data_IF_331894532777
#
_entry.id   IF_331894532777
#
_cell.length_a   1.000
_cell.length_b   1.000
_cell.length_c   1.000
_cell.angle_alpha   90.00
_cell.angle_beta   90.00
_cell.angle_gamma   90.00
#
_symmetry.space_group_name_H-M   'P 1'
#
loop_
_entity.id
_entity.type
_entity.pdbx_description
1 polymer ?
#
# COMPACT_ATOMS: atom_id res chain seq x y z
N UNK A 1 0.09 4.96 22.01
CA UNK A 1 1.12 4.54 20.97
C UNK A 1 0.16 4.13 19.72
N UNK A 2 0.46 4.72 18.85
CA UNK A 2 -0.52 5.03 17.43
C UNK A 2 0.20 3.14 16.92
N UNK A 3 -0.94 2.24 16.96
CA UNK A 3 -0.45 0.90 16.42
C UNK A 3 -0.28 1.07 14.91
N UNK A 4 1.13 2.00 14.12
CA UNK A 4 0.88 2.38 12.84
C UNK A 4 1.22 1.06 11.96
N UNK A 5 0.42 1.28 10.64
CA UNK A 5 0.47 -0.15 9.89
C UNK A 5 1.71 -0.33 9.50
N UNK A 6 2.05 -1.51 9.99
CA UNK A 6 3.74 -1.98 9.75
C UNK A 6 4.30 -1.82 7.99
N UNK A 7 3.64 -2.30 7.04
CA UNK A 7 3.52 -1.83 5.70
C UNK A 7 3.29 -0.55 4.93
N UNK A 8 2.49 0.66 5.43
CA UNK A 8 2.09 1.62 5.48
C UNK A 8 3.21 1.99 4.17
N UNK A 9 3.53 2.62 3.55
CA UNK A 9 4.03 3.56 2.66
C UNK A 9 4.82 4.11 3.27
N UNK A 10 4.69 4.66 4.38
CA UNK A 10 5.51 6.02 5.62
C UNK A 10 6.31 4.98 5.80
N UNK A 11 6.78 3.76 6.44
CA UNK A 11 7.14 2.65 7.26
C UNK A 11 8.56 2.13 6.03
N UNK A 12 9.46 2.74 5.77
CA UNK A 12 10.35 2.59 4.88
C UNK A 12 11.20 1.88 5.27
N UNK A 13 11.48 1.59 7.13
CA UNK A 13 12.90 0.51 7.42
C UNK A 13 12.42 -0.57 7.67
N UNK A 14 11.22 -1.46 7.43
CA UNK A 14 11.20 -2.81 7.59
C UNK A 14 11.13 -3.65 6.80
N UNK A 15 11.56 -4.37 6.99
CA UNK A 15 12.64 -5.63 5.50
C UNK A 15 10.97 -6.71 6.60
N UNK A 16 10.28 -6.78 6.99
CA UNK A 16 8.83 -7.58 7.07
C UNK A 16 7.59 -6.72 7.71
N UNK A 17 6.70 -6.89 6.96
CA UNK A 17 5.38 -6.35 7.44
C UNK A 17 4.63 -6.35 9.10
N UNK A 18 5.09 -7.94 9.53
CA UNK A 18 4.83 -8.58 10.73
C UNK A 18 5.38 -8.03 11.58
N UNK A 19 4.68 -8.07 12.71
CA UNK A 19 5.03 -7.88 14.50
C UNK A 19 6.03 -8.61 14.88
N UNK A 20 6.74 -8.63 15.83
CA UNK A 20 7.35 -10.14 16.83
C UNK A 20 6.30 -11.12 16.95
N UNK A 21 5.42 -10.27 17.68
CA UNK A 21 4.18 -11.46 18.17
C UNK A 21 3.70 -12.16 16.70
N UNK A 22 3.84 -11.71 15.54
CA UNK A 22 3.18 -12.82 14.42
C UNK A 22 4.17 -13.27 13.98
N UNK A 23 5.83 -12.92 13.76
CA UNK A 23 6.34 -13.92 13.50
C UNK A 23 6.33 -14.95 14.78
N UNK A 24 6.43 -14.74 15.45
CA UNK A 24 6.13 -16.11 16.88
C UNK A 24 5.34 -16.83 16.29
N UNK A 25 3.71 -16.38 15.98
CA UNK A 25 2.71 -17.68 15.79
C UNK A 25 2.82 -18.00 14.52
N UNK A 26 3.52 -17.27 13.85
CA UNK A 26 3.94 -18.27 12.07
C UNK A 26 4.83 -18.59 12.52
N UNK A 27 5.94 -18.41 13.49
CA UNK A 27 7.13 -19.64 13.13
C UNK A 27 6.91 -20.76 13.68
N UNK A 28 5.97 -21.03 15.12
CA UNK A 28 5.14 -21.91 15.72
C UNK A 28 4.00 -23.19 15.21
N UNK A 29 3.50 -21.92 14.31
CA UNK A 29 2.49 -23.03 13.11
C UNK A 29 3.46 -23.35 12.42
N UNK A 30 4.26 -23.17 11.59
CA UNK A 30 4.99 -24.25 11.16
C UNK A 30 5.78 -25.01 11.12
N UNK A 31 6.28 -24.84 12.43
CA UNK A 31 7.14 -26.01 13.31
C UNK A 31 6.49 -27.11 13.63
N UNK A 32 4.96 -26.72 13.59
CA UNK A 32 3.98 -27.91 13.80
C UNK A 32 3.22 -28.55 12.83
N UNK A 33 3.28 -27.59 11.70
CA UNK A 33 2.89 -28.09 10.49
C UNK A 33 3.92 -28.99 9.70
N UNK A 34 5.24 -28.11 9.59
CA UNK A 34 6.78 -29.21 8.60
C UNK A 34 7.02 -30.29 9.77
N UNK A 35 7.46 -30.35 10.79
CA UNK A 35 8.32 -30.61 11.96
C UNK A 35 9.64 -30.33 11.81
N UNK A 36 10.01 -28.65 10.51
CA UNK A 36 11.28 -28.59 10.80
C UNK A 36 11.33 -27.84 12.02
N UNK A 37 12.48 -27.26 12.63
CA UNK A 37 12.98 -26.56 13.60
C UNK A 37 13.22 -24.63 13.11
N UNK A 38 12.54 -23.99 13.72
CA UNK A 38 12.61 -22.75 13.16
C UNK A 38 13.15 -22.04 14.92
N UNK A 39 14.04 -21.74 14.66
CA UNK A 39 14.31 -20.99 15.64
C UNK A 39 14.03 -19.53 16.05
N UNK A 40 12.91 -19.36 17.33
CA UNK A 40 12.68 -18.10 17.58
C UNK A 40 13.46 -17.87 18.50
N UNK A 41 14.08 -16.33 18.59
CA UNK A 41 14.79 -15.89 19.23
C UNK A 41 14.17 -15.22 20.68
N UNK A 42 14.96 -15.54 21.92
CA UNK A 42 14.76 -14.78 23.09
C UNK A 42 14.63 -13.36 23.49
N UNK A 43 15.63 -13.08 22.70
CA UNK A 43 15.74 -11.57 22.61
C UNK A 43 15.70 -10.94 21.25
N UNK A 44 15.01 -10.28 20.73
CA UNK A 44 14.58 -9.64 19.46
C UNK A 44 15.63 -8.45 19.39
N UNK A 45 16.35 -8.60 18.49
CA UNK A 45 17.22 -7.75 17.83
C UNK A 45 16.72 -7.45 16.39
N UNK A 46 17.49 -6.74 15.31
CA UNK A 46 17.03 -6.26 14.03
C UNK A 46 17.11 -7.62 13.41
N UNK A 47 18.61 -8.18 13.70
CA UNK A 47 19.12 -8.98 12.96
C UNK A 47 18.56 -10.78 13.07
N UNK A 48 18.38 -10.89 15.23
CA UNK A 48 17.60 -12.13 14.84
C UNK A 48 15.78 -11.98 14.21
N UNK A 49 15.51 -10.79 14.44
CA UNK A 49 14.14 -10.37 13.92
C UNK A 49 13.94 -11.02 11.87
N UNK A 50 15.09 -10.12 11.48
CA UNK A 50 15.15 -10.69 10.10
C UNK A 50 15.37 -12.13 9.87
N UNK A 51 16.83 -12.61 10.29
CA UNK A 51 16.95 -14.20 10.51
C UNK A 51 15.38 -14.87 10.60
N UNK A 52 14.86 -14.86 11.81
CA UNK A 52 13.37 -15.65 11.49
C UNK A 52 12.24 -15.56 10.85
N UNK A 53 12.43 -14.20 9.74
CA UNK A 53 11.58 -13.63 8.96
C UNK A 53 12.09 -14.83 7.81
N UNK A 54 13.23 -14.58 7.42
CA UNK A 54 13.98 -15.48 6.26
C UNK A 54 14.17 -17.02 6.78
N UNK A 55 14.00 -17.75 8.04
CA UNK A 55 13.43 -18.81 8.11
C UNK A 55 11.79 -19.05 7.79
N UNK A 56 11.24 -18.03 8.41
CA UNK A 56 9.70 -18.52 7.96
C UNK A 56 9.46 -18.12 6.60
N UNK A 57 10.07 -17.68 5.75
CA UNK A 57 9.99 -17.57 4.09
C UNK A 57 10.34 -18.93 3.60
N UNK A 58 11.42 -19.28 3.94
CA UNK A 58 11.74 -20.04 2.96
C UNK A 58 10.95 -21.83 3.88
N UNK A 59 10.49 -22.03 4.96
CA UNK A 59 9.61 -23.07 5.31
C UNK A 59 8.11 -22.30 4.85
N UNK A 60 7.50 -21.55 4.01
CA UNK A 60 6.30 -21.02 3.70
C UNK A 60 6.56 -21.33 2.13
N UNK A 61 7.75 -21.03 1.40
CA UNK A 61 7.88 -21.19 0.06
C UNK A 61 7.81 -22.85 -0.48
N UNK A 62 8.50 -23.76 0.81
CA UNK A 62 8.07 -25.10 0.75
C UNK A 62 6.91 -25.77 0.67
N UNK A 63 5.80 -24.75 0.85
CA UNK A 63 4.30 -25.17 1.02
C UNK A 63 3.41 -24.54 0.17
N UNK A 64 4.32 -23.11 -0.45
CA UNK A 64 3.60 -22.24 -0.84
C UNK A 64 4.51 -21.53 -1.80
N UNK A 65 4.33 -21.66 -3.22
CA UNK A 65 5.10 -21.00 -4.42
C UNK A 65 5.60 -19.21 -3.69
N UNK A 66 5.12 -18.79 -2.63
CA UNK A 66 4.84 -17.36 -2.19
C UNK A 66 6.14 -17.07 -1.32
N UNK A 67 7.11 -16.11 -1.51
CA UNK A 67 8.58 -15.34 -0.80
C UNK A 67 8.31 -14.23 -0.13
N UNK A 68 7.10 -13.52 -0.58
CA UNK A 68 7.06 -12.06 -0.09
C UNK A 68 5.36 -11.95 0.73
N UNK A 69 5.71 -10.88 1.55
CA UNK A 69 4.73 -10.48 2.33
C UNK A 69 3.27 -10.49 2.37
N UNK A 70 3.19 -10.00 0.90
CA UNK A 70 1.79 -9.72 0.41
C UNK A 70 1.28 -10.88 -0.31
N UNK A 71 2.02 -11.91 -0.58
CA UNK A 71 1.12 -13.22 -0.88
C UNK A 71 1.29 -14.01 0.30
N UNK A 72 1.71 -14.26 1.27
CA UNK A 72 1.08 -14.62 2.86
C UNK A 72 0.14 -14.04 3.25
N UNK A 73 -0.42 -12.95 2.97
CA UNK A 73 -1.28 -12.49 3.40
C UNK A 73 -2.69 -13.01 2.64
N UNK A 74 -2.28 -13.30 1.49
CA UNK A 74 -3.45 -14.25 0.80
C UNK A 74 -3.35 -15.89 1.35
N UNK A 75 -2.50 -16.24 2.03
CA UNK A 75 -2.24 -17.44 2.37
C UNK A 75 -3.30 -17.97 3.57
N UNK A 76 -4.21 -18.67 3.46
CA UNK A 76 -5.77 -19.20 4.53
C UNK A 76 -5.16 -19.34 5.40
N UNK A 77 -4.05 -20.23 6.23
CA UNK A 77 -3.31 -20.95 7.28
C UNK A 77 -2.70 -19.58 8.25
N UNK A 78 -2.12 -18.22 6.90
CA UNK A 78 -1.81 -17.25 7.62
C UNK A 78 -2.89 -16.41 8.09
N UNK A 79 -3.89 -16.28 7.83
CA UNK A 79 -5.42 -15.47 8.45
C UNK A 79 -5.71 -16.12 8.76
N UNK A 80 -6.00 -17.54 8.89
CA UNK A 80 -6.46 -18.18 10.37
C UNK A 80 -5.80 -17.51 11.79
N UNK A 81 -4.33 -17.81 11.77
CA UNK A 81 -3.48 -17.45 12.75
C UNK A 81 -3.30 -16.32 13.14
N UNK A 82 -3.50 -15.15 12.04
CA UNK A 82 -3.36 -13.65 12.68
C UNK A 82 -4.94 -12.91 12.48
N UNK A 83 -5.67 -13.97 11.93
CA UNK A 83 -6.83 -13.10 11.92
C UNK A 83 -7.10 -11.80 10.57
N UNK A 84 -7.60 -12.15 9.56
CA UNK A 84 -7.77 -11.59 8.49
C UNK A 84 -8.13 -9.64 8.75
N UNK A 85 -8.82 -9.30 9.67
CA UNK A 85 -8.94 -7.56 10.32
C UNK A 85 -7.30 -7.31 10.59
N UNK A 86 -6.13 -8.05 11.31
CA UNK A 86 -5.00 -7.63 11.96
C UNK A 86 -4.23 -7.81 10.56
N UNK A 87 -3.88 -8.90 9.80
CA UNK A 87 -3.97 -8.65 8.23
C UNK A 87 -3.80 -7.49 7.40
N UNK A 88 -5.16 -7.55 7.12
CA UNK A 88 -5.63 -6.07 6.57
C UNK A 88 -4.98 -4.72 6.79
N UNK A 89 -5.31 -4.75 8.53
CA UNK A 89 -4.52 -3.13 9.11
C UNK A 89 -2.97 -2.91 8.70
N UNK A 90 -2.42 -4.11 8.78
CA UNK A 90 -0.60 -4.29 8.49
C UNK A 90 -0.18 -3.32 7.09
N UNK A 91 -1.22 -3.98 5.82
CA UNK A 91 -0.98 -3.62 5.16
C UNK A 91 -1.58 -2.45 4.33
N UNK A 92 -2.33 -1.54 4.63
CA UNK A 92 -3.07 -0.34 4.59
C UNK A 92 -2.55 0.86 4.94
N UNK A 93 -2.75 1.65 4.44
CA UNK A 93 -2.40 3.11 4.45
C UNK A 93 -3.06 4.08 5.74
N UNK A 94 -2.92 4.37 6.47
CA UNK A 94 -3.04 5.03 7.74
C UNK A 94 -4.18 5.68 7.48
N UNK A 95 -5.33 5.59 8.17
CA UNK A 95 -6.73 6.15 7.80
C UNK A 95 -7.14 6.96 8.32
N UNK A 96 -7.90 7.91 7.71
CA UNK A 96 -7.99 9.83 8.38
C UNK A 96 -8.74 9.81 10.09
N UNK A 97 -8.02 10.50 10.51
CA UNK A 97 -8.60 10.47 12.09
C UNK A 97 -9.91 10.34 12.65
N UNK A 98 -10.84 11.09 11.51
CA UNK A 98 -12.20 11.40 11.93
C UNK A 98 -12.94 10.30 11.59
N UNK A 99 -12.19 9.33 10.64
CA UNK A 99 -12.84 8.13 10.56
C UNK A 99 -12.86 6.51 11.40
N UNK A 100 -12.26 7.44 12.78
CA UNK A 100 -12.16 6.35 14.19
C UNK A 100 -13.72 6.85 14.58
N UNK A 101 -14.09 7.77 14.52
CA UNK A 101 -15.62 8.17 14.80
C UNK A 101 -16.96 7.74 13.69
N UNK A 102 -16.30 8.21 12.80
CA UNK A 102 -17.34 8.09 11.77
C UNK A 102 -16.79 7.00 10.35
N UNK A 103 -16.86 5.59 10.39
CA UNK A 103 -16.27 4.92 9.44
C UNK A 103 -16.88 5.16 7.59
N UNK A 104 -17.98 5.69 7.54
CA UNK A 104 -18.87 6.07 6.15
C UNK A 104 -18.39 7.81 5.80
N UNK A 105 -17.36 8.09 6.31
CA UNK A 105 -16.56 9.64 6.18
C UNK A 105 -16.38 9.36 4.69
N UNK A 106 -16.76 9.88 3.89
CA UNK A 106 -16.17 9.71 2.10
C UNK A 106 -14.41 10.76 2.23
N UNK A 107 -14.23 10.04 1.61
CA UNK A 107 -12.05 10.57 1.41
C UNK A 107 -12.38 12.27 0.76
N UNK A 108 -11.62 12.68 1.62
CA UNK A 108 -11.43 13.67 0.61
C UNK A 108 -10.53 14.07 -0.71
N UNK A 109 -10.49 15.06 -0.95
CA UNK A 109 -9.06 15.29 -2.23
C UNK A 109 -7.62 15.13 -1.42
N UNK A 110 -7.60 16.07 0.12
CA UNK A 110 -6.81 16.04 0.59
C UNK A 110 -6.11 14.92 1.13
N UNK A 111 -7.11 13.70 1.38
CA UNK A 111 -6.87 12.59 2.38
C UNK A 111 -6.28 11.67 1.19
N UNK A 112 -7.08 11.63 0.03
CA UNK A 112 -6.59 10.58 -1.13
C UNK A 112 -4.97 11.46 -1.51
N UNK A 113 -4.95 12.72 -1.83
CA UNK A 113 -3.45 13.22 -2.07
C UNK A 113 -2.31 12.62 -1.08
N UNK A 114 -2.56 12.80 0.22
CA UNK A 114 -1.79 12.45 1.51
C UNK A 114 -1.26 10.96 1.47
N UNK A 115 -2.01 10.25 1.13
CA UNK A 115 -1.89 9.07 0.55
C UNK A 115 -1.31 8.27 -0.18
N UNK A 116 -1.54 8.79 -1.52
CA UNK A 116 -1.02 8.70 -2.86
C UNK A 116 0.66 8.97 -2.77
N UNK A 117 0.95 10.49 -2.29
CA UNK A 117 2.25 11.15 -1.41
C UNK A 117 2.83 9.85 -1.19
N UNK A 118 2.55 9.33 -0.32
CA UNK A 118 3.61 7.76 0.13
C UNK A 118 3.54 7.10 -0.94
N UNK A 119 2.89 6.66 -1.53
CA UNK A 119 3.32 5.26 -2.32
C UNK A 119 4.37 6.30 -4.02
N UNK A 120 4.26 7.84 -4.10
CA UNK A 120 5.60 8.37 -4.91
C UNK A 120 6.71 8.38 -4.14
N UNK A 121 6.65 8.46 -2.99
CA UNK A 121 7.99 8.81 -2.14
C UNK A 121 8.64 7.12 -1.87
N UNK A 122 7.58 6.05 -1.75
CA UNK A 122 8.06 4.84 -1.98
C UNK A 122 8.42 4.00 -2.83
N UNK A 123 8.05 4.47 -3.87
CA UNK A 123 8.04 3.99 -5.93
C UNK A 123 8.30 5.21 -6.57
N UNK A 124 9.55 5.33 -6.67
CA UNK A 124 10.11 6.56 -7.51
C UNK A 124 9.57 6.37 -8.93
N UNK A 125 9.12 4.76 -9.22
CA UNK A 125 8.79 4.95 -10.52
C UNK A 125 7.51 5.16 -10.79
N UNK A 126 6.63 5.55 -9.85
CA UNK A 126 5.06 5.68 -9.67
C UNK A 126 4.99 7.35 -9.49
N UNK A 127 3.57 7.74 -10.71
CA UNK A 127 3.53 8.99 -10.62
C UNK A 127 2.01 9.06 -10.12
N UNK A 128 1.45 9.64 -9.42
CA UNK A 128 0.11 9.97 -9.45
C UNK A 128 0.03 11.65 -9.71
N UNK A 129 -1.15 11.41 -10.17
CA UNK A 129 -1.77 12.57 -10.95
C UNK A 129 -2.98 13.04 -10.50
N UNK A 130 -3.55 13.77 -9.69
CA UNK A 130 -4.55 14.35 -9.16
C UNK A 130 -4.61 14.55 -7.68
N UNK A 131 -6.19 14.28 -7.01
CA UNK A 131 -7.01 13.83 -7.31
C UNK A 131 -7.73 14.90 -8.37
N UNK A 132 -8.59 14.71 -9.26
CA UNK A 132 -9.30 15.88 -10.19
C UNK A 132 -10.72 15.81 -10.67
N UNK A 133 -11.22 16.97 -10.82
CA UNK A 133 -12.80 16.74 -11.41
C UNK A 133 -12.46 16.19 -12.66
N UNK A 134 -13.86 15.42 -13.26
CA UNK A 134 -13.87 14.83 -14.71
C UNK A 134 -13.61 15.62 -16.05
N UNK A 135 -14.26 17.14 -15.51
CA UNK A 135 -13.93 18.06 -16.60
C UNK A 135 -12.70 18.96 -16.16
N UNK A 136 -11.16 17.73 -16.06
CA UNK A 136 -10.11 18.46 -15.54
C UNK A 136 -9.22 18.85 -16.81
N UNK A 137 -9.88 18.94 -18.01
CA UNK A 137 -9.55 19.40 -19.32
C UNK A 137 -9.77 20.78 -19.36
N UNK A 138 -11.06 21.04 -18.84
CA UNK A 138 -11.94 22.77 -19.03
C UNK A 138 -10.90 23.67 -18.76
N UNK A 139 -11.05 24.75 -19.85
CA UNK A 139 -10.00 25.84 -19.99
C UNK A 139 -10.22 26.96 -19.21
N UNK A 140 -9.98 27.51 -18.22
CA UNK A 140 -10.50 29.01 -18.21
C UNK A 140 -9.62 29.95 -18.57
N UNK A 141 -8.65 30.03 -19.58
CA UNK A 141 -8.30 30.93 -20.61
C UNK A 141 -6.95 29.79 -21.28
N UNK A 142 -6.23 30.34 -21.75
CA UNK A 142 -5.37 29.83 -22.69
C UNK A 142 -4.22 29.14 -22.46
N UNK A 143 -4.12 29.36 -20.77
CA UNK A 143 -3.11 28.42 -20.03
C UNK A 143 -3.04 27.95 -19.28
N UNK A 144 -4.91 27.93 -18.36
CA UNK A 144 -4.78 27.13 -17.10
C UNK A 144 -6.01 26.40 -17.55
N UNK A 145 -6.34 25.15 -17.02
CA UNK A 145 -6.98 23.86 -17.01
C UNK A 145 -7.68 23.81 -15.64
N UNK A 146 -8.57 23.55 -15.28
CA UNK A 146 -9.01 22.72 -14.26
C UNK A 146 -7.68 21.54 -13.70
N UNK A 147 -7.01 21.20 -14.60
CA UNK A 147 -6.27 20.36 -13.69
C UNK A 147 -5.24 20.56 -14.95
N UNK A 148 -4.19 21.19 -14.70
CA UNK A 148 -2.77 21.64 -15.92
C UNK A 148 -2.08 20.26 -15.81
N UNK A 149 -2.21 19.49 -14.96
CA UNK A 149 -0.60 18.49 -14.89
C UNK A 149 -1.19 17.10 -15.75
N UNK A 150 -2.99 17.59 -15.76
CA UNK A 150 -3.32 16.03 -16.61
C UNK A 150 -3.94 16.76 -18.31
N UNK A 151 -4.31 18.11 -17.90
CA UNK A 151 -4.13 18.77 -19.57
C UNK A 151 -2.89 18.71 -20.52
N UNK A 152 -2.17 19.04 -19.91
CA UNK A 152 -0.93 18.94 -20.29
C UNK A 152 0.16 17.31 -20.15
N UNK A 153 -0.89 16.15 -19.86
CA UNK A 153 -0.30 15.08 -19.61
C UNK A 153 0.69 14.54 -20.91
N UNK A 154 2.04 14.18 -20.56
CA UNK A 154 3.29 13.60 -21.92
C UNK A 154 3.58 12.31 -21.37
N UNK A 155 3.39 11.64 -21.96
CA UNK A 155 3.35 9.64 -21.40
C UNK A 155 4.82 9.63 -21.87
N UNK A 156 5.21 10.03 -22.77
CA UNK A 156 7.27 9.82 -23.13
C UNK A 156 7.72 10.88 -22.15
N UNK A 157 7.29 11.84 -21.71
CA UNK A 157 8.20 12.94 -20.86
C UNK A 157 8.12 11.90 -19.60
N UNK A 158 7.17 11.90 -19.27
CA UNK A 158 6.87 10.68 -18.09
C UNK A 158 8.24 9.50 -17.54
N UNK A 159 8.24 8.74 -18.86
CA UNK A 159 8.66 7.52 -19.09
C UNK A 159 10.39 8.27 -18.98
N UNK A 160 10.78 9.39 -19.98
CA UNK A 160 12.07 9.64 -19.66
C UNK A 160 12.29 10.29 -18.14
N UNK A 161 11.82 10.26 -17.43
CA UNK A 161 11.83 10.64 -16.42
C UNK A 161 11.91 9.39 -15.25
N UNK A 162 11.56 8.14 -15.85
CA UNK A 162 11.61 7.28 -15.04
C UNK A 162 10.49 6.96 -14.35
N UNK A 163 9.36 7.10 -14.89
CA UNK A 163 7.96 7.19 -14.57
C UNK A 163 7.46 5.93 -15.35
N UNK A 164 7.08 4.77 -14.67
CA UNK A 164 6.74 3.66 -15.42
C UNK A 164 5.05 3.57 -15.35
N UNK A 165 4.77 3.24 -13.77
CA UNK A 165 3.24 3.04 -13.51
C UNK A 165 2.94 4.69 -13.03
N UNK A 166 1.66 4.86 -13.72
CA UNK A 166 0.99 5.93 -13.51
C UNK A 166 -0.35 6.23 -13.00
N UNK A 167 -0.75 6.37 -11.71
CA UNK A 167 -2.39 6.74 -11.40
C UNK A 167 -2.87 7.79 -10.88
N UNK A 168 -4.16 7.66 -11.79
CA UNK A 168 -5.11 9.27 -11.74
C UNK A 168 -6.11 8.59 -11.08
N UNK A 169 -7.13 9.68 -9.71
CA UNK A 169 -8.37 9.44 -9.72
C UNK A 169 -8.71 10.73 -9.76
N UNK A 170 -9.94 10.59 -10.39
CA UNK A 170 -11.32 11.36 -10.59
C UNK A 170 -12.26 11.43 -9.84
N UNK A 171 -12.92 12.71 -9.80
CA UNK A 171 -14.32 12.80 -9.21
C UNK A 171 -15.00 12.59 -10.48
N UNK A 172 -16.04 12.20 -10.40
CA UNK A 172 -17.39 12.22 -11.79
C UNK A 172 -18.35 13.32 -11.43
N UNK A 173 -17.72 14.34 -10.44
CA UNK A 173 -18.63 15.51 -10.83
C UNK A 173 -17.53 16.70 -10.97
N UNK A 174 -18.15 17.74 -11.64
CA UNK A 174 -17.30 18.52 -12.70
C UNK A 174 -16.75 19.92 -11.42
N UNK A 175 -15.82 20.54 -11.46
CA UNK A 175 -14.87 21.17 -10.83
C UNK A 175 -16.05 22.39 -10.30
N UNK A 176 -16.81 22.28 -10.28
CA UNK A 176 -18.37 23.47 -9.53
C UNK A 176 -19.24 22.75 -8.75
N UNK A 177 -19.18 21.39 -8.75
CA UNK A 177 -19.70 20.57 -8.15
C UNK A 177 -19.02 19.94 -6.58
N UNK A 178 -20.03 19.39 -6.03
CA UNK A 178 -19.18 19.17 -4.63
C UNK A 178 -18.49 17.71 -4.24
N UNK A 179 -18.39 16.76 -5.33
CA UNK A 179 -18.51 15.46 -5.58
C UNK A 179 -18.80 14.77 -5.06
N UNK A 180 -19.39 13.68 -5.81
CA UNK A 180 -20.49 12.60 -5.88
C UNK A 180 -19.79 10.66 -5.68
N UNK A 181 -18.59 10.99 -6.82
CA UNK A 181 -18.13 9.34 -6.54
C UNK A 181 -16.87 9.68 -7.43
N UNK A 182 -15.72 8.27 -6.79
CA UNK A 182 -14.59 8.32 -6.67
C UNK A 182 -13.88 7.31 -7.80
N UNK A 183 -13.16 7.36 -9.00
CA UNK A 183 -13.21 6.62 -9.60
C UNK A 183 -11.69 6.61 -10.26
N UNK A 184 -10.59 5.75 -10.41
CA UNK A 184 -9.61 5.65 -10.70
C UNK A 184 -9.25 4.86 -12.50
N UNK A 185 -7.97 5.40 -12.71
CA UNK A 185 -7.20 4.84 -13.51
C UNK A 185 -5.66 4.40 -13.44
N UNK A 186 -5.30 3.37 -13.86
CA UNK A 186 -3.85 2.59 -13.28
C UNK A 186 -3.30 2.85 -14.95
N UNK A 187 -2.16 2.98 -14.52
CA UNK A 187 -1.05 2.88 -16.42
C UNK A 187 0.03 2.11 -15.80
N UNK A 188 0.65 1.00 -16.14
CA UNK A 188 2.02 0.55 -16.02
C UNK A 188 2.22 0.09 -17.96
N UNK A 189 3.28 0.42 -17.60
CA UNK A 189 3.94 0.67 -19.40
C UNK A 189 5.00 -0.37 -19.23
N UNK A 190 5.14 -1.47 -18.14
CA UNK A 190 6.26 -2.48 -18.03
C UNK A 190 5.34 -3.87 -18.51
N UNK A 191 3.92 -4.12 -18.91
CA UNK A 191 3.42 -5.04 -19.32
C UNK A 191 3.21 -4.83 -20.85
#
# INVERSE_FOLDING_TARGET
MSSGSYCSPKNNNLFTCFSNEDLIKIAKYLQRETGNVIHIPSEFTIESRKQLWIDIKRNIGNLSKCSEDYCMIKNQDIINILGKATIEKKFRPEKPANWNNNKTTWLSTVDIRKVMRQYEEKHPDFKFIGPTPIDFDKRFNKYYCVNNELCNFNLEKLLKQGKKRIGVVFNLDPHHMKGSHWVSLFIDVNT
#
